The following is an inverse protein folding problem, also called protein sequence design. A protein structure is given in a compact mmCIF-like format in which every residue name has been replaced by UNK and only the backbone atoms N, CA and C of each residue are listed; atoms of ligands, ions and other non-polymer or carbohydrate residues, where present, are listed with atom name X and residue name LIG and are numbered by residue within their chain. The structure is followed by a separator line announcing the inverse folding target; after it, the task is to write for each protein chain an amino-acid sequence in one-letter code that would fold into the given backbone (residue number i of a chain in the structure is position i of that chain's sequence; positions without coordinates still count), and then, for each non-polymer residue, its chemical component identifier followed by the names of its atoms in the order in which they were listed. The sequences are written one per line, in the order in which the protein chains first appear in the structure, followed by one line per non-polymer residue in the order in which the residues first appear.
data_IF_335126046720
#
_entry.id   IF_335126046720
#
_cell.length_a   1.000
_cell.length_b   1.000
_cell.length_c   1.000
_cell.angle_alpha   90.00
_cell.angle_beta   90.00
_cell.angle_gamma   90.00
#
_symmetry.space_group_name_H-M   'P 1'
#
loop_
_entity.id
_entity.type
_entity.pdbx_description
1 polymer ?
#
# COMPACT_ATOMS: atom_id res chain seq x y z
N UNK A 1 -16.09 22.94 3.82
CA UNK A 1 -17.31 22.56 3.81
C UNK A 1 -16.84 20.61 3.95
N UNK A 2 -18.00 20.00 4.73
CA UNK A 2 -17.43 18.66 5.24
C UNK A 2 -18.23 17.71 4.20
N UNK A 3 -17.83 17.41 3.25
CA UNK A 3 -18.84 16.53 2.08
C UNK A 3 -19.02 15.32 3.06
N UNK A 4 -20.00 14.84 2.83
CA UNK A 4 -20.27 13.27 2.66
C UNK A 4 -20.98 12.41 1.71
N UNK A 5 -19.81 11.49 1.50
CA UNK A 5 -19.76 10.38 0.52
C UNK A 5 -20.37 9.19 1.25
N UNK A 6 -21.47 8.50 0.28
CA UNK A 6 -21.43 7.45 0.04
C UNK A 6 -20.45 6.41 -0.28
N UNK A 7 -20.75 4.58 0.00
CA UNK A 7 -19.72 3.80 -0.08
C UNK A 7 -18.89 3.91 -1.73
N UNK A 8 -20.03 4.18 -2.81
CA UNK A 8 -19.91 4.15 -4.11
C UNK A 8 -18.45 5.46 -3.86
N UNK A 9 -19.37 6.64 -3.77
CA UNK A 9 -17.87 8.16 -4.13
C UNK A 9 -16.86 8.13 -3.52
N UNK A 10 -16.74 7.26 -1.97
CA UNK A 10 -15.92 7.26 -1.36
C UNK A 10 -14.57 6.23 -1.95
N UNK A 11 -15.30 5.21 -2.64
CA UNK A 11 -14.35 4.40 -3.43
C UNK A 11 -14.03 5.06 -4.78
N UNK A 12 -14.59 5.71 -4.90
CA UNK A 12 -14.30 6.48 -6.22
C UNK A 12 -13.36 7.22 -6.01
N UNK A 13 -13.30 8.17 -4.57
CA UNK A 13 -11.98 8.76 -4.01
C UNK A 13 -10.88 8.52 -3.70
N UNK A 14 -11.15 7.01 -3.10
CA UNK A 14 -9.53 6.73 -2.31
C UNK A 14 -8.96 5.56 -3.73
N UNK A 15 -8.04 5.89 -4.10
CA UNK A 15 -7.04 5.28 -5.24
C UNK A 15 -7.42 3.66 -4.30
N UNK A 16 -7.20 2.26 -5.27
CA UNK A 16 -7.32 1.17 -4.96
C UNK A 16 -8.12 0.68 -3.87
N UNK A 17 -8.84 1.53 -2.91
CA UNK A 17 -10.20 0.55 -2.52
C UNK A 17 -11.03 0.50 -3.32
N UNK A 18 -12.55 -0.27 -2.98
CA UNK A 18 -13.56 -1.19 -3.44
C UNK A 18 -14.56 -0.15 -2.49
N UNK A 19 -15.85 -0.42 -2.87
CA UNK A 19 -16.97 -1.00 -2.18
C UNK A 19 -17.48 -1.36 -1.43
N UNK A 20 -16.96 -2.91 -1.88
CA UNK A 20 -16.89 -4.15 -1.29
C UNK A 20 -15.76 -4.36 0.31
N UNK A 21 -14.39 -3.64 -0.51
CA UNK A 21 -13.65 -3.41 0.88
C UNK A 21 -14.11 -2.91 2.05
N UNK A 22 -15.06 -1.50 1.76
CA UNK A 22 -15.36 -0.80 2.52
C UNK A 22 -16.65 -0.86 3.38
N UNK A 23 -17.24 -2.06 2.82
CA UNK A 23 -18.18 -2.83 3.29
C UNK A 23 -17.86 -3.63 4.19
N UNK A 24 -16.68 -4.63 4.08
CA UNK A 24 -16.62 -5.37 4.41
C UNK A 24 -15.35 -4.94 6.20
N UNK A 25 -14.84 -4.01 5.66
CA UNK A 25 -14.10 -3.29 6.70
C UNK A 25 -14.82 -2.45 7.46
N UNK A 26 -15.85 -2.10 7.88
CA UNK A 26 -16.48 -0.75 8.01
C UNK A 26 -16.49 -0.74 9.54
N UNK A 27 -16.50 -2.04 10.48
CA UNK A 27 -16.18 -2.19 11.60
C UNK A 27 -15.11 -1.08 12.35
N UNK A 28 -13.87 -1.18 11.16
CA UNK A 28 -12.98 -0.83 11.47
C UNK A 28 -12.33 0.54 11.20
N UNK A 29 -12.76 1.22 10.38
CA UNK A 29 -12.55 2.28 9.68
C UNK A 29 -13.13 3.63 10.19
N UNK A 30 -12.83 4.44 10.42
CA UNK A 30 -13.40 6.00 10.47
C UNK A 30 -14.42 6.35 9.50
N UNK A 31 -15.90 6.46 10.07
CA UNK A 31 -16.83 6.74 9.54
C UNK A 31 -17.98 7.23 10.02
N UNK A 32 -19.35 8.08 9.52
CA UNK A 32 -19.71 8.91 10.02
C UNK A 32 -21.39 8.30 9.68
N UNK A 33 -22.23 7.21 11.23
CA UNK A 33 -23.81 7.20 10.61
C UNK A 33 -24.19 8.40 10.67
N UNK A 34 -25.35 8.12 10.24
CA UNK A 34 -26.74 9.25 10.47
C UNK A 34 -27.87 8.34 10.05
N UNK A 35 -28.57 7.61 10.80
CA UNK A 35 -29.60 6.55 11.33
C UNK A 35 -29.45 5.46 10.85
N UNK A 36 -29.64 4.90 9.41
CA UNK A 36 -29.13 3.41 8.65
C UNK A 36 -28.37 3.63 7.81
N UNK A 37 -28.35 4.68 8.05
CA UNK A 37 -26.80 5.55 6.53
C UNK A 37 -25.84 5.63 7.08
N UNK A 38 -24.62 4.80 6.55
CA UNK A 38 -23.07 5.13 6.39
C UNK A 38 -22.75 6.25 5.23
N UNK A 39 -21.95 6.85 5.96
CA UNK A 39 -21.68 8.25 5.22
C UNK A 39 -19.51 8.70 5.66
N UNK A 40 -18.87 8.49 4.90
CA UNK A 40 -17.82 9.19 4.96
C UNK A 40 -17.23 10.74 4.23
N UNK A 41 -16.74 11.29 5.38
CA UNK A 41 -16.49 12.56 5.40
C UNK A 41 -14.76 12.26 4.80
N UNK A 42 -14.18 14.11 4.44
CA UNK A 42 -12.97 14.14 3.84
C UNK A 42 -12.30 13.77 4.74
N UNK A 43 -12.30 13.83 6.10
CA UNK A 43 -11.43 13.77 7.55
C UNK A 43 -11.48 12.31 7.50
N UNK A 44 -12.87 11.44 7.48
CA UNK A 44 -12.62 10.47 7.44
C UNK A 44 -11.72 9.54 6.53
N UNK A 45 -12.07 9.84 5.39
CA UNK A 45 -10.82 9.61 4.22
C UNK A 45 -9.31 9.66 4.71
N UNK A 46 -8.70 11.03 4.83
CA UNK A 46 -7.81 11.12 5.41
C UNK A 46 -6.71 10.11 6.49
N UNK A 47 -8.19 9.56 7.37
CA UNK A 47 -7.65 9.19 7.96
C UNK A 47 -7.36 7.82 7.76
N UNK A 48 -8.33 6.74 7.03
CA UNK A 48 -8.23 5.90 6.12
C UNK A 48 -7.19 5.41 5.60
N UNK A 49 -6.46 6.45 4.85
CA UNK A 49 -5.55 6.72 3.84
C UNK A 49 -4.17 6.58 5.17
N UNK A 50 -4.19 7.42 5.97
CA UNK A 50 -3.10 7.33 6.84
C UNK A 50 -3.34 6.27 7.70
N UNK A 51 -4.30 5.43 7.91
CA UNK A 51 -4.25 3.92 8.38
C UNK A 51 -3.68 3.09 7.75
N UNK A 52 -3.13 2.79 6.67
CA UNK A 52 -3.09 2.01 5.38
C UNK A 52 -1.92 2.01 4.74
N UNK A 53 -1.39 3.57 5.11
CA UNK A 53 -0.20 4.00 4.48
C UNK A 53 1.36 3.36 4.91
N UNK A 54 1.79 2.96 4.02
CA UNK A 54 3.29 2.14 4.14
C UNK A 54 4.13 2.59 3.46
N UNK A 55 4.73 3.82 4.34
CA UNK A 55 6.53 4.04 4.06
C UNK A 55 7.11 2.86 3.38
N UNK A 56 7.54 2.86 2.22
CA UNK A 56 8.82 2.21 2.37
C UNK A 56 10.32 2.43 3.39
N UNK A 57 10.29 1.75 4.56
CA UNK A 57 11.63 2.18 4.93
C UNK A 57 12.26 1.80 4.04
N UNK A 58 13.24 3.04 3.24
CA UNK A 58 14.30 2.59 2.64
C UNK A 58 15.41 2.95 3.94
N UNK A 59 15.42 1.16 4.82
CA UNK A 59 16.78 1.04 5.28
C UNK A 59 17.91 1.71 3.92
N UNK A 60 18.62 2.25 5.02
CA UNK A 60 19.80 3.14 4.20
C UNK A 60 20.65 1.44 4.44
N UNK A 61 20.70 0.75 3.25
CA UNK A 61 21.52 -0.56 3.15
C UNK A 61 22.71 0.54 3.68
N UNK A 62 23.69 0.59 4.76
CA UNK A 62 25.13 0.91 5.15
C UNK A 62 25.57 -0.27 3.90
N UNK A 63 26.01 0.25 3.03
CA UNK A 63 27.08 -0.22 1.93
C UNK A 63 27.75 -0.98 2.49
N UNK A 64 27.57 -2.33 1.97
CA UNK A 64 28.56 -3.56 2.19
C UNK A 64 29.78 -3.23 1.91
N UNK A 65 30.21 -2.81 3.08
CA UNK A 65 31.45 -2.97 3.13
C UNK A 65 32.23 -3.70 2.53
N UNK A 66 33.68 -3.50 1.27
CA UNK A 66 34.24 -4.63 0.76
C UNK A 66 34.35 -6.48 1.15
N UNK A 67 33.69 -6.73 1.55
CA UNK A 67 33.44 -8.25 1.67
C UNK A 67 33.30 -8.57 0.40
N UNK A 68 34.12 -9.91 -0.13
CA UNK A 68 34.40 -10.89 -0.67
C UNK A 68 32.70 -11.39 -1.32
N UNK A 69 32.13 -10.94 -2.62
CA UNK A 69 30.68 -11.60 -3.06
C UNK A 69 30.93 -12.80 -2.45
N UNK A 70 29.80 -13.52 -2.14
CA UNK A 70 29.81 -15.23 -1.70
C UNK A 70 29.94 -16.16 -2.80
N UNK A 71 29.80 -15.44 -4.01
CA UNK A 71 29.87 -16.43 -5.26
C UNK A 71 31.54 -15.83 -6.22
N UNK A 72 31.89 -14.44 -5.85
CA UNK A 72 33.34 -14.05 -5.89
C UNK A 72 34.21 -16.03 -6.66
N UNK A 73 34.01 -17.08 -6.09
CA UNK A 73 35.31 -17.96 -6.43
C UNK A 73 34.44 -18.98 -8.02
N UNK A 74 33.76 -18.27 -7.90
CA UNK A 74 32.96 -19.27 -9.30
C UNK A 74 33.68 -18.61 -10.94
N UNK A 75 33.97 -19.83 -11.26
CA UNK A 75 35.05 -18.98 -12.28
C UNK A 75 33.97 -19.42 -13.81
N UNK A 76 34.13 -18.85 -14.89
CA UNK A 76 32.96 -18.57 -15.64
C UNK A 76 33.52 -19.90 -16.53
N UNK A 77 32.11 -20.82 -17.04
CA UNK A 77 32.41 -21.79 -18.18
C UNK A 77 33.14 -21.32 -19.72
N UNK A 78 33.96 -22.31 -20.14
CA UNK A 78 34.72 -21.70 -21.37
C UNK A 78 33.48 -21.73 -22.37
N UNK A 79 33.46 -21.14 -22.91
CA UNK A 79 32.00 -20.61 -24.32
C UNK A 79 32.44 -21.81 -25.17
N UNK A 80 31.14 -22.47 -25.29
CA UNK A 80 31.41 -24.01 -26.26
C UNK A 80 31.28 -23.66 -27.61
N UNK A 81 32.29 -24.23 -28.10
CA UNK A 81 32.80 -23.82 -29.67
C UNK A 81 31.64 -25.16 -30.36
N UNK A 82 30.70 -23.88 -31.33
CA UNK A 82 30.02 -24.62 -32.16
C UNK A 82 30.74 -25.21 -33.34
N UNK A 83 30.89 -26.57 -33.62
CA UNK A 83 31.30 -27.30 -34.40
C UNK A 83 30.48 -26.88 -36.44
#
# INVERSE_FOLDING_TARGET
MTRRLTYTEAAATLPGVTETWLRRHIKKLPHTKVGRIVYFTDDDLSRIDALFHHEPTTAATSAPGPSPHPLAHLVPLPARRSA
#
